data_IF_464665716759
#
_entry.id   IF_464665716759
#
_cell.length_a   1.000
_cell.length_b   1.000
_cell.length_c   1.000
_cell.angle_alpha   90.00
_cell.angle_beta   90.00
_cell.angle_gamma   90.00
#
_symmetry.space_group_name_H-M   'P 1'
#
loop_
_entity.id
_entity.type
_entity.pdbx_description
1 polymer ?
#
# COMPACT_ATOMS: atom_id res chain seq x y z
N UNK A 1 -6.85 -24.19 -30.89
CA UNK A 1 -5.72 -23.58 -29.87
C UNK A 1 -6.12 -24.40 -28.49
N UNK A 2 -4.44 -24.48 -27.90
CA UNK A 2 -4.03 -25.09 -26.76
C UNK A 2 -4.54 -23.66 -26.08
N UNK A 3 -5.44 -24.30 -24.96
CA UNK A 3 -5.21 -23.50 -23.01
C UNK A 3 -4.29 -24.07 -22.97
N UNK A 4 -3.04 -23.60 -22.69
CA UNK A 4 -2.07 -23.91 -21.50
C UNK A 4 -2.58 -23.60 -20.26
N UNK A 5 -2.31 -24.47 -19.32
CA UNK A 5 -3.16 -24.35 -18.29
C UNK A 5 -2.30 -23.37 -17.18
N UNK A 6 -3.19 -22.49 -16.69
CA UNK A 6 -2.38 -21.71 -15.75
C UNK A 6 -2.98 -22.23 -14.51
N UNK A 7 -1.96 -23.31 -13.76
CA UNK A 7 -1.66 -23.78 -12.76
C UNK A 7 -0.25 -23.63 -12.49
N UNK A 8 -0.44 -22.07 -11.69
CA UNK A 8 0.24 -21.43 -11.26
C UNK A 8 -0.49 -21.06 -10.15
N UNK A 9 -0.49 -21.27 -8.61
CA UNK A 9 -0.60 -21.29 -7.40
C UNK A 9 0.58 -19.62 -7.16
N UNK A 10 0.35 -18.95 -7.91
CA UNK A 10 1.15 -17.44 -7.61
C UNK A 10 1.09 -17.06 -6.02
N UNK A 11 2.06 -17.97 -5.84
CA UNK A 11 2.56 -16.89 -4.24
C UNK A 11 2.58 -15.63 -4.35
N UNK A 12 1.73 -15.05 -3.46
CA UNK A 12 1.80 -13.88 -3.02
C UNK A 12 3.67 -13.47 -2.31
N UNK A 13 3.87 -12.47 -3.55
CA UNK A 13 5.41 -12.31 -3.59
C UNK A 13 5.67 -12.09 -1.99
N UNK A 14 6.96 -12.54 -1.73
CA UNK A 14 7.17 -12.23 -0.28
C UNK A 14 7.18 -10.72 -0.09
N UNK A 15 7.18 -9.91 0.93
CA UNK A 15 7.64 -8.72 1.70
C UNK A 15 9.41 -8.50 0.88
N UNK A 16 9.61 -7.59 0.69
CA UNK A 16 11.22 -6.95 0.34
C UNK A 16 11.20 -5.44 1.25
N UNK A 17 12.53 -5.32 1.25
CA UNK A 17 13.01 -4.20 1.81
C UNK A 17 12.81 -3.12 0.61
N UNK A 18 12.16 -1.77 0.80
CA UNK A 18 11.48 -0.94 0.01
C UNK A 18 13.09 0.00 -0.61
N UNK A 19 12.88 0.30 -1.94
CA UNK A 19 14.36 1.17 -2.30
C UNK A 19 13.93 2.75 -1.16
N UNK A 20 15.54 3.15 -1.99
CA UNK A 20 15.35 4.59 -0.90
C UNK A 20 13.78 5.78 -1.68
N UNK A 21 13.95 5.40 -2.82
CA UNK A 21 12.46 6.01 -3.61
C UNK A 21 11.42 5.91 -3.43
N UNK A 22 10.93 4.75 -2.52
CA UNK A 22 9.78 3.81 -2.47
C UNK A 22 9.39 4.07 -1.11
N UNK A 23 8.22 4.27 -1.12
CA UNK A 23 7.27 3.95 0.48
C UNK A 23 6.67 2.88 0.38
N UNK A 24 6.43 2.30 2.18
CA UNK A 24 6.12 1.23 1.79
C UNK A 24 4.84 2.08 2.86
N UNK A 25 3.68 1.13 2.44
CA UNK A 25 2.49 1.61 3.03
C UNK A 25 1.77 0.19 3.41
N UNK A 26 1.28 0.20 4.50
CA UNK A 26 0.50 -1.03 5.26
C UNK A 26 -0.73 -0.32 5.07
N UNK A 27 -1.57 -0.79 4.49
CA UNK A 27 -3.11 -0.24 4.27
C UNK A 27 -4.02 -1.32 4.47
N UNK A 28 -5.45 -0.93 5.30
CA UNK A 28 -6.18 -1.40 5.88
C UNK A 28 -7.43 -2.03 4.88
N UNK A 29 -8.66 -3.05 4.37
CA UNK A 29 -9.51 -3.06 3.83
C UNK A 29 -10.39 -1.85 3.91
N UNK A 30 -10.50 -1.14 5.02
CA UNK A 30 -11.27 -0.09 5.37
C UNK A 30 -10.76 1.54 4.74
N UNK A 31 -9.53 1.27 4.20
CA UNK A 31 -8.88 2.37 4.00
C UNK A 31 -8.16 2.44 2.14
N UNK A 32 -8.74 1.55 1.53
CA UNK A 32 -8.16 1.19 0.51
C UNK A 32 -8.99 2.02 -0.71
N UNK A 33 -9.98 2.18 -0.70
CA UNK A 33 -10.31 3.49 -1.20
C UNK A 33 -9.32 4.75 -1.21
N UNK A 34 -9.72 5.07 -0.20
CA UNK A 34 -8.51 6.19 0.52
C UNK A 34 -7.09 6.84 -0.28
N UNK A 35 -6.12 5.27 -0.42
CA UNK A 35 -5.47 5.15 -1.10
C UNK A 35 -5.38 5.03 -2.32
N UNK A 36 -6.51 4.47 -2.80
CA UNK A 36 -6.42 4.74 -4.39
C UNK A 36 -7.00 6.01 -5.50
N UNK A 37 -7.31 6.44 -4.27
CA UNK A 37 -8.14 7.86 -4.92
C UNK A 37 -6.74 9.16 -4.66
N UNK A 38 -6.19 8.72 -3.47
CA UNK A 38 -4.52 9.54 -2.89
C UNK A 38 -3.52 9.36 -4.25
N UNK A 39 -3.54 7.90 -4.83
CA UNK A 39 -2.35 7.93 -5.48
C UNK A 39 -2.83 8.06 -6.96
N UNK A 40 -4.05 8.24 -7.49
CA UNK A 40 -4.37 8.31 -8.66
C UNK A 40 -4.92 9.84 -9.10
N UNK A 41 -4.85 10.46 -7.67
CA UNK A 41 -4.68 12.24 -7.55
C UNK A 41 -3.63 13.23 -8.03
N UNK A 42 -2.33 11.65 -7.65
CA UNK A 42 -0.92 11.94 -7.80
C UNK A 42 0.02 11.59 -8.96
N UNK A 43 0.53 12.78 -10.11
CA UNK A 43 1.28 12.10 -11.22
C UNK A 43 2.80 12.02 -10.57
N UNK A 44 3.42 12.24 -9.98
CA UNK A 44 4.91 11.93 -9.23
C UNK A 44 4.97 10.46 -8.57
N UNK A 45 3.84 10.21 -8.01
CA UNK A 45 4.14 8.53 -7.85
C UNK A 45 3.38 7.68 -8.38
N UNK A 46 4.44 6.06 -8.68
CA UNK A 46 3.80 4.98 -9.15
C UNK A 46 3.28 3.68 -8.10
N UNK A 47 2.83 3.03 -8.13
CA UNK A 47 2.60 1.45 -7.33
C UNK A 47 3.57 0.52 -8.25
N UNK A 48 4.27 -0.11 -7.45
CA UNK A 48 5.38 -1.01 -7.90
C UNK A 48 4.90 -2.17 -7.42
N UNK A 49 4.09 -2.65 -6.41
CA UNK A 49 3.96 -3.45 -5.58
C UNK A 49 2.64 -3.91 -4.85
N UNK A 50 1.60 -4.90 -4.47
CA UNK A 50 0.56 -4.98 -4.18
C UNK A 50 0.88 -6.38 -3.21
N UNK A 51 1.20 -6.38 -1.60
CA UNK A 51 1.49 -7.90 -0.99
C UNK A 51 0.53 -7.70 -0.30
N UNK A 52 -0.72 -9.15 -0.24
CA UNK A 52 -1.37 -9.04 0.87
C UNK A 52 -0.91 -10.31 1.59
N UNK A 53 -0.74 -9.14 3.14
CA UNK A 53 -0.04 -9.85 4.42
C UNK A 53 -1.49 -10.75 4.70
N UNK A 54 -1.39 -12.08 5.52
CA UNK A 54 -1.95 -12.82 6.04
C UNK A 54 -2.77 -12.61 7.71
N UNK A 55 -1.65 -11.46 8.04
CA UNK A 55 -2.23 -10.76 8.95
C UNK A 55 -3.22 -9.81 9.30
N UNK A 56 -4.52 -9.79 9.46
CA UNK A 56 -5.42 -8.61 9.90
C UNK A 56 -6.02 -8.19 8.24
N UNK A 57 -5.82 -9.10 7.09
CA UNK A 57 -6.15 -8.66 6.10
C UNK A 57 -5.41 -7.44 5.28
N UNK A 58 -4.49 -6.64 5.60
CA UNK A 58 -3.91 -5.91 5.47
C UNK A 58 -3.11 -5.70 3.89
N UNK A 59 -2.71 -4.96 3.18
CA UNK A 59 -2.03 -4.86 1.98
C UNK A 59 -0.72 -4.16 2.48
N UNK A 60 0.41 -4.54 1.92
CA UNK A 60 1.54 -3.99 1.73
C UNK A 60 1.56 -3.20 -0.04
N UNK A 61 1.72 -1.22 0.27
CA UNK A 61 1.94 -1.02 -1.12
C UNK A 61 3.09 -0.69 -1.38
N UNK A 62 3.94 -0.85 -2.31
CA UNK A 62 5.00 -0.26 -2.61
C UNK A 62 4.74 0.45 -3.50
N UNK A 63 5.26 1.66 -3.25
CA UNK A 63 5.20 3.20 -3.71
C UNK A 63 6.30 4.07 -4.44
N UNK A 64 6.41 3.65 -5.63
CA UNK A 64 7.54 4.76 -6.22
C UNK A 64 7.55 6.17 -5.93
N UNK A 65 8.43 6.97 -5.68
CA UNK A 65 8.31 8.67 -5.42
C UNK A 65 9.39 9.67 -6.42
N UNK A 66 9.04 10.66 -6.43
CA UNK A 66 9.90 11.38 -6.75
C UNK A 66 11.59 11.51 -6.34
N UNK A 67 11.61 11.22 -5.17
CA UNK A 67 12.79 10.91 -4.44
C UNK A 67 12.85 10.56 -3.07
N UNK A 68 13.81 10.13 -2.06
CA UNK A 68 13.79 9.83 -0.87
C UNK A 68 12.67 10.65 -0.24
N UNK A 69 12.89 11.92 0.00
CA UNK A 69 12.04 12.93 0.63
C UNK A 69 10.50 12.54 0.68
N UNK A 70 10.09 12.26 -0.35
CA UNK A 70 8.76 12.67 -0.71
C UNK A 70 8.52 11.29 -0.45
N UNK A 71 9.52 10.19 -0.89
CA UNK A 71 8.96 8.26 0.03
C UNK A 71 8.58 8.95 1.22
N UNK A 72 9.75 8.86 2.02
CA UNK A 72 9.62 9.50 3.74
C UNK A 72 8.61 10.70 4.58
N UNK A 73 8.29 11.70 3.07
CA UNK A 73 7.09 11.96 3.69
C UNK A 73 5.63 11.18 3.45
N UNK A 74 5.67 11.21 2.27
CA UNK A 74 4.52 9.73 2.22
C UNK A 74 4.40 8.95 3.20
N UNK A 75 5.42 8.03 3.78
CA UNK A 75 5.23 7.24 4.95
C UNK A 75 4.64 7.90 6.09
N UNK A 76 5.19 9.00 6.55
CA UNK A 76 5.24 9.70 7.65
C UNK A 76 3.45 10.08 7.73
N UNK A 77 2.56 10.48 6.29
CA UNK A 77 1.67 11.26 6.19
C UNK A 77 0.75 10.00 6.39
N UNK A 78 0.78 8.89 5.83
CA UNK A 78 -0.10 7.62 5.82
C UNK A 78 0.36 7.64 7.59
N UNK A 79 1.05 7.33 8.00
CA UNK A 79 1.03 6.64 9.27
C UNK A 79 0.46 7.63 10.05
N UNK A 80 0.45 8.72 10.01
CA UNK A 80 -0.36 10.25 10.64
C UNK A 80 -2.36 9.78 10.81
N UNK A 81 -2.80 9.81 9.43
CA UNK A 81 -3.68 9.37 8.87
C UNK A 81 -4.14 8.40 9.22
N UNK A 82 -3.65 7.26 9.48
CA UNK A 82 -4.16 6.12 9.83
C UNK A 82 -4.23 5.79 11.75
N UNK A 83 -3.64 6.83 12.78
CA UNK A 83 -3.86 7.53 13.61
C UNK A 83 -4.85 8.23 13.84
N UNK A 84 -5.19 9.25 13.30
CA UNK A 84 -6.43 9.93 13.29
C UNK A 84 -7.50 9.27 13.07
N UNK A 85 -8.00 8.12 11.96
CA UNK A 85 -9.18 7.23 11.70
C UNK A 85 -9.07 6.64 13.00
N UNK A 86 -8.47 6.10 13.34
CA UNK A 86 -8.29 4.73 14.99
C UNK A 86 -8.85 6.21 15.89
N UNK A 87 -8.62 7.42 16.22
CA UNK A 87 -8.84 7.96 17.06
C UNK A 87 -10.58 8.41 16.76
N UNK A 88 -10.74 8.96 15.47
CA UNK A 88 -12.22 8.97 14.94
C UNK A 88 -13.04 7.86 15.48
N UNK A 89 -12.61 6.60 15.23
CA UNK A 89 -13.57 5.57 15.01
C UNK A 89 -13.83 5.20 17.04
N UNK A 90 -12.72 5.40 17.59
CA UNK A 90 -13.14 5.40 19.24
C UNK A 90 -13.71 6.10 20.04
N UNK A 91 -13.85 7.53 19.00
CA UNK A 91 -14.68 8.58 19.54
C UNK A 91 -16.20 8.00 19.08
N UNK A 92 -16.62 7.06 18.07
CA UNK A 92 -17.77 6.90 17.79
C UNK A 92 -18.42 5.39 18.27
N UNK A 93 -17.42 4.81 19.31
CA UNK A 93 -18.30 3.47 20.05
C UNK A 93 -18.78 4.17 21.47
#
# INVERSE_FOLDING_TARGET
MRFHEFNTLTRNPEPREAASDEALLLVFPDELTEIEVFIRERDDIEIMDRIQQGINDGVLFYVRCEDEWVAQGLERAWTCFQVFLRILKAQHH
#
